data_IF_145933858717
#
_entry.id   IF_145933858717
#
_cell.length_a   1.000
_cell.length_b   1.000
_cell.length_c   1.000
_cell.angle_alpha   90.00
_cell.angle_beta   90.00
_cell.angle_gamma   90.00
#
_symmetry.space_group_name_H-M   'P 1'
#
loop_
_entity.id
_entity.type
_entity.pdbx_description
1 polymer ?
#
# COMPACT_ATOMS: atom_id res chain seq x y z
N UNK A 1 -15.38 -9.19 17.64
CA UNK A 1 -16.24 -8.34 16.87
C UNK A 1 -17.26 -8.91 15.88
N UNK A 2 -18.27 -7.87 16.07
CA UNK A 2 -19.31 -8.14 14.82
C UNK A 2 -18.56 -7.97 13.95
N UNK A 3 -19.17 -9.26 12.73
CA UNK A 3 -18.71 -9.45 11.14
C UNK A 3 -19.85 -9.19 10.04
N UNK A 4 -21.15 -8.71 10.37
CA UNK A 4 -22.15 -8.63 9.50
C UNK A 4 -23.00 -9.72 9.18
N UNK A 5 -22.32 -11.32 9.87
CA UNK A 5 -23.01 -12.34 9.60
C UNK A 5 -24.30 -12.27 10.36
N UNK A 6 -26.30 -12.35 10.28
CA UNK A 6 -26.86 -12.23 11.05
C UNK A 6 -28.24 -12.75 10.48
N UNK A 7 -28.96 -12.87 11.32
CA UNK A 7 -30.68 -13.81 10.78
C UNK A 7 -31.63 -12.86 11.31
N UNK A 8 -31.27 -11.40 11.15
CA UNK A 8 -32.82 -9.93 11.81
C UNK A 8 -33.38 -10.01 10.99
N UNK A 9 -32.97 -10.05 9.57
CA UNK A 9 -33.80 -9.55 7.82
C UNK A 9 -34.37 -11.12 7.52
N UNK A 10 -34.09 -12.64 7.63
CA UNK A 10 -33.85 -13.91 7.01
C UNK A 10 -34.25 -14.69 7.93
N UNK A 11 -35.00 -16.12 8.33
CA UNK A 11 -34.73 -17.35 8.92
C UNK A 11 -33.49 -18.13 8.99
N UNK A 12 -32.35 -17.70 8.18
CA UNK A 12 -31.08 -17.92 7.65
C UNK A 12 -30.00 -17.47 7.76
N UNK A 13 -29.00 -17.79 8.02
CA UNK A 13 -27.46 -16.95 8.43
C UNK A 13 -27.68 -16.26 6.82
N UNK A 14 -27.44 -14.67 6.87
CA UNK A 14 -26.68 -14.12 5.59
C UNK A 14 -26.53 -13.07 5.96
N UNK A 15 -25.13 -12.51 4.88
CA UNK A 15 -24.44 -11.73 5.00
C UNK A 15 -25.27 -10.16 5.36
N UNK A 16 -25.28 -8.79 5.93
CA UNK A 16 -25.72 -7.87 6.08
C UNK A 16 -25.27 -6.73 5.30
N UNK A 17 -24.68 -7.30 4.38
CA UNK A 17 -24.14 -6.46 2.88
C UNK A 17 -24.82 -7.21 1.18
N UNK A 18 -25.81 -8.34 1.80
CA UNK A 18 -26.31 -9.21 0.76
C UNK A 18 -25.29 -9.70 0.02
N UNK A 19 -23.81 -10.13 0.21
CA UNK A 19 -23.19 -11.12 -0.37
C UNK A 19 -23.38 -13.05 -0.33
N UNK A 20 -23.52 -13.33 -1.23
CA UNK A 20 -23.40 -14.73 -1.27
C UNK A 20 -22.01 -15.44 -0.59
N UNK A 21 -22.13 -16.03 -0.02
CA UNK A 21 -21.15 -16.64 0.72
C UNK A 21 -20.89 -18.04 1.45
N UNK A 22 -20.69 -19.39 0.66
CA UNK A 22 -21.09 -20.13 1.57
C UNK A 22 -19.77 -20.78 2.42
N UNK A 23 -18.97 -19.85 2.71
CA UNK A 23 -17.78 -19.57 4.00
C UNK A 23 -18.45 -19.30 5.47
N UNK A 24 -18.39 -20.27 6.13
CA UNK A 24 -18.45 -20.29 7.96
C UNK A 24 -17.08 -20.71 8.36
N UNK A 25 -16.86 -19.90 9.72
CA UNK A 25 -15.71 -20.44 10.53
C UNK A 25 -16.16 -20.28 11.73
N UNK A 26 -17.86 -21.34 12.52
CA UNK A 26 -18.11 -21.40 13.59
C UNK A 26 -17.37 -21.81 14.36
N UNK A 27 -16.85 -21.20 15.60
CA UNK A 27 -16.40 -22.50 16.55
C UNK A 27 -16.73 -23.59 17.11
N UNK A 28 -16.62 -24.90 17.25
CA UNK A 28 -17.13 -26.00 18.28
C UNK A 28 -18.46 -25.33 18.85
N UNK A 29 -19.96 -26.24 18.63
CA UNK A 29 -21.01 -26.19 19.03
C UNK A 29 -21.51 -24.71 18.87
N UNK A 30 -21.27 -24.02 17.60
CA UNK A 30 -22.04 -22.49 17.26
C UNK A 30 -22.65 -22.64 15.88
N UNK A 31 -23.23 -22.12 15.78
CA UNK A 31 -24.49 -21.39 16.76
C UNK A 31 -25.52 -21.48 17.29
N UNK A 32 -25.57 -21.23 18.69
CA UNK A 32 -26.68 -22.04 19.16
C UNK A 32 -28.22 -21.05 18.67
N UNK A 33 -29.57 -22.05 18.90
CA UNK A 33 -30.71 -21.57 18.19
C UNK A 33 -31.00 -20.24 18.30
N UNK A 34 -30.95 -19.66 19.39
CA UNK A 34 -31.19 -18.22 20.16
C UNK A 34 -30.16 -16.99 20.24
N UNK A 35 -29.30 -17.53 19.00
CA UNK A 35 -28.33 -16.23 18.75
C UNK A 35 -29.01 -15.88 17.18
N UNK A 36 -28.91 -14.55 16.38
CA UNK A 36 -29.39 -13.62 15.50
C UNK A 36 -28.20 -13.01 14.89
N UNK A 37 -26.76 -12.94 15.48
CA UNK A 37 -25.68 -11.65 15.08
C UNK A 37 -24.64 -12.43 15.70
N UNK A 38 -23.68 -12.94 14.51
CA UNK A 38 -22.22 -13.73 14.65
C UNK A 38 -21.10 -12.29 15.40
N UNK A 39 -20.29 -13.12 16.28
CA UNK A 39 -19.17 -11.89 16.48
C UNK A 39 -17.89 -13.28 16.29
N UNK A 40 -16.76 -12.25 15.28
CA UNK A 40 -15.30 -12.93 15.84
C UNK A 40 -14.60 -13.18 16.95
N UNK A 41 -13.79 -14.08 17.09
CA UNK A 41 -12.87 -14.30 18.18
C UNK A 41 -11.65 -13.95 17.96
N UNK A 42 -11.24 -12.73 18.25
CA UNK A 42 -10.00 -12.08 17.35
C UNK A 42 -8.49 -13.37 17.98
N UNK A 43 -8.42 -13.99 18.94
CA UNK A 43 -7.36 -14.64 19.12
C UNK A 43 -7.53 -16.17 18.04
N UNK A 44 -8.15 -16.50 17.90
CA UNK A 44 -8.33 -17.70 16.97
C UNK A 44 -8.89 -17.58 15.48
N UNK A 45 -9.64 -16.52 15.06
CA UNK A 45 -10.42 -16.40 14.16
C UNK A 45 -11.62 -17.06 13.55
N UNK A 46 -12.56 -17.58 15.03
CA UNK A 46 -13.85 -18.57 14.64
C UNK A 46 -14.46 -17.34 14.90
N UNK A 47 -15.92 -17.82 15.03
CA UNK A 47 -17.43 -17.26 14.94
C UNK A 47 -18.36 -18.18 16.40
N UNK A 48 -18.78 -16.83 17.11
CA UNK A 48 -19.97 -17.37 18.00
C UNK A 48 -21.00 -16.70 17.72
N UNK A 49 -21.86 -17.30 17.89
CA UNK A 49 -23.36 -16.84 18.08
C UNK A 49 -24.15 -15.77 18.85
N UNK A 50 -24.67 -14.63 19.15
CA UNK A 50 -24.51 -14.04 20.50
C UNK A 50 -25.84 -13.31 20.10
N UNK A 51 -26.64 -12.52 20.83
CA UNK A 51 -27.53 -11.43 21.07
C UNK A 51 -26.83 -10.30 20.40
N UNK A 52 -28.21 -9.91 19.02
CA UNK A 52 -27.47 -8.65 19.09
C UNK A 52 -27.58 -7.05 19.59
N UNK A 53 -28.15 -7.50 20.63
CA UNK A 53 -28.06 -6.59 21.41
C UNK A 53 -27.03 -6.39 22.56
N UNK A 54 -26.05 -7.31 22.48
CA UNK A 54 -24.38 -7.51 23.38
C UNK A 54 -23.88 -6.42 23.08
N UNK A 55 -23.48 -5.42 23.58
CA UNK A 55 -22.33 -4.77 22.93
C UNK A 55 -20.71 -5.55 22.69
N UNK A 56 -20.43 -4.99 21.15
CA UNK A 56 -19.43 -5.69 21.18
C UNK A 56 -18.52 -4.68 20.15
N UNK A 57 -17.23 -4.32 19.80
CA UNK A 57 -16.52 -4.39 18.47
C UNK A 57 -17.52 -4.72 17.12
N UNK A 58 -16.87 -4.30 16.15
CA UNK A 58 -17.62 -4.17 14.91
C UNK A 58 -15.94 -4.15 13.85
N UNK A 59 -16.75 -4.63 12.59
CA UNK A 59 -15.44 -4.72 11.44
C UNK A 59 -16.24 -4.08 10.56
N UNK A 60 -15.96 -3.30 9.72
CA UNK A 60 -16.80 -2.80 8.28
C UNK A 60 -16.01 -3.14 7.25
N UNK A 61 -16.65 -3.80 5.97
CA UNK A 61 -16.47 -4.23 5.42
C UNK A 61 -17.09 -3.40 4.06
N UNK A 62 -16.50 -2.43 3.19
CA UNK A 62 -17.13 -2.16 2.07
C UNK A 62 -16.48 -2.62 0.82
N UNK A 63 -17.40 -2.85 -0.15
CA UNK A 63 -16.50 -2.67 -1.40
C UNK A 63 -15.85 -1.61 -1.95
N UNK A 64 -15.14 -1.74 -2.05
CA UNK A 64 -13.83 -1.42 -2.69
C UNK A 64 -14.59 -0.95 -3.81
N UNK A 65 -15.25 0.28 -3.93
CA UNK A 65 -15.82 1.01 -5.07
C UNK A 65 -14.50 0.94 -5.94
N UNK A 66 -13.14 1.02 -5.97
CA UNK A 66 -12.37 1.72 -6.81
C UNK A 66 -12.89 1.07 -8.51
N UNK A 67 -13.47 2.07 -9.38
CA UNK A 67 -12.20 2.15 -10.39
C UNK A 67 -11.34 1.90 -10.14
N UNK A 68 -10.72 1.00 -10.49
CA UNK A 68 -9.35 0.23 -10.89
C UNK A 68 -8.52 1.57 -10.79
N UNK A 69 -7.76 2.54 -9.94
CA UNK A 69 -7.14 3.92 -9.64
C UNK A 69 -6.77 4.34 -10.81
N UNK A 70 -7.81 4.89 -11.64
CA UNK A 70 -7.16 5.05 -13.14
C UNK A 70 -6.68 6.10 -12.79
N UNK A 71 -5.29 5.67 -13.26
CA UNK A 71 -4.79 7.07 -13.52
C UNK A 71 -5.38 8.15 -14.32
N UNK A 72 -5.71 9.39 -13.99
CA UNK A 72 -6.09 9.84 -15.46
C UNK A 72 -5.80 9.79 -16.59
N UNK A 73 -6.26 9.86 -17.52
CA UNK A 73 -5.56 9.59 -18.96
C UNK A 73 -4.38 10.55 -19.10
N UNK A 74 -3.00 10.30 -19.76
CA UNK A 74 -2.16 11.09 -19.45
C UNK A 74 -2.42 12.08 -20.58
N UNK A 75 -2.49 13.01 -19.75
CA UNK A 75 -2.38 14.55 -20.89
C UNK A 75 -1.76 14.14 -22.18
N UNK A 76 -2.15 14.33 -23.55
CA UNK A 76 -1.66 14.31 -24.58
C UNK A 76 -0.16 15.09 -24.82
N UNK A 77 0.54 14.88 -25.09
CA UNK A 77 2.28 14.99 -25.44
C UNK A 77 2.04 16.86 -25.44
N UNK A 78 1.25 18.01 -25.42
CA UNK A 78 1.09 19.36 -25.53
C UNK A 78 0.96 19.74 -23.80
N UNK A 79 0.91 18.85 -22.87
CA UNK A 79 0.45 19.24 -21.79
C UNK A 79 1.15 18.55 -20.44
N UNK A 80 1.73 17.68 -20.67
CA UNK A 80 2.55 17.34 -19.65
C UNK A 80 3.70 18.58 -18.81
N UNK A 81 2.83 18.47 -18.05
CA UNK A 81 3.74 19.60 -16.60
C UNK A 81 5.63 18.70 -17.16
N UNK A 82 6.57 19.53 -17.47
CA UNK A 82 7.91 19.17 -17.90
C UNK A 82 8.54 18.51 -16.47
N UNK A 83 7.96 18.09 -15.51
CA UNK A 83 7.85 17.10 -14.38
C UNK A 83 6.82 16.29 -14.27
N UNK A 84 6.38 15.50 -14.43
CA UNK A 84 5.51 14.38 -13.32
C UNK A 84 6.57 14.28 -12.00
N UNK A 85 5.97 14.64 -10.81
CA UNK A 85 6.64 15.24 -9.46
C UNK A 85 6.48 13.54 -9.16
N UNK A 86 6.74 12.53 -9.52
CA UNK A 86 6.49 11.19 -8.83
C UNK A 86 6.69 10.97 -7.18
N UNK A 87 7.23 12.34 -6.91
CA UNK A 87 7.86 12.20 -5.30
C UNK A 87 6.58 13.44 -4.44
N UNK A 88 5.63 13.92 -4.96
CA UNK A 88 4.79 14.77 -4.35
C UNK A 88 4.09 13.32 -3.05
N UNK A 89 4.06 13.09 -2.15
CA UNK A 89 2.93 12.03 -1.48
C UNK A 89 2.48 12.79 -0.14
N UNK A 90 2.87 14.43 0.01
CA UNK A 90 2.19 14.92 0.71
C UNK A 90 2.31 14.86 2.45
N UNK A 91 3.11 13.63 2.58
CA UNK A 91 3.41 13.55 4.17
C UNK A 91 4.67 14.18 4.59
N UNK A 92 4.60 14.33 5.64
CA UNK A 92 6.02 15.03 6.26
C UNK A 92 6.77 14.04 6.50
N UNK A 93 7.78 13.70 6.71
CA UNK A 93 8.91 12.56 6.53
C UNK A 93 9.99 12.95 7.68
N UNK A 94 10.58 12.14 8.96
CA UNK A 94 10.97 12.95 9.95
C UNK A 94 12.27 12.00 10.20
N UNK A 95 12.32 10.65 9.41
CA UNK A 95 13.69 10.31 9.40
C UNK A 95 13.79 9.04 8.28
N UNK A 96 14.76 8.60 8.31
CA UNK A 96 15.49 7.67 6.55
C UNK A 96 14.32 6.46 6.59
N UNK A 97 13.67 5.99 7.58
CA UNK A 97 12.71 4.88 7.92
C UNK A 97 11.28 5.61 7.35
N UNK A 98 10.84 7.18 7.68
CA UNK A 98 9.64 7.33 6.74
C UNK A 98 9.71 7.08 5.21
N UNK A 99 11.01 7.11 4.45
CA UNK A 99 11.06 7.40 3.12
C UNK A 99 10.21 6.46 2.44
N UNK A 100 10.18 6.69 1.08
CA UNK A 100 9.24 5.18 -0.01
C UNK A 100 10.39 4.85 -0.99
N UNK A 101 11.10 3.43 -1.05
CA UNK A 101 11.01 2.72 -2.12
C UNK A 101 10.64 3.27 -3.45
N UNK A 102 11.51 3.09 -4.65
CA UNK A 102 10.93 2.68 -5.48
C UNK A 102 11.81 1.41 -6.54
N UNK A 103 11.00 0.92 -7.39
CA UNK A 103 11.37 -0.19 -7.97
C UNK A 103 13.09 -0.11 -8.96
N UNK A 104 13.65 0.52 -8.72
CA UNK A 104 14.46 1.28 -9.46
C UNK A 104 16.26 -0.03 -8.36
N UNK A 105 17.06 -0.83 -9.19
CA UNK A 105 18.00 -1.29 -8.37
C UNK A 105 19.19 -1.45 -9.32
N UNK A 106 20.22 -1.65 -8.59
CA UNK A 106 21.65 -1.80 -9.41
C UNK A 106 21.14 -3.42 -10.38
N UNK A 107 21.60 -3.41 -11.39
CA UNK A 107 21.66 -4.63 -12.21
C UNK A 107 23.00 -5.20 -11.87
N UNK A 108 22.64 -6.79 -11.54
CA UNK A 108 24.14 -7.44 -11.57
C UNK A 108 25.09 -7.22 -10.37
N UNK A 109 24.26 -6.64 -9.09
CA UNK A 109 25.05 -6.24 -7.98
C UNK A 109 25.80 -7.27 -7.65
N UNK A 110 27.37 -6.27 -7.26
CA UNK A 110 28.31 -5.57 -7.33
C UNK A 110 28.44 -5.63 -8.60
N UNK A 111 28.63 -6.27 -9.63
CA UNK A 111 29.39 -6.16 -11.12
C UNK A 111 29.08 -5.57 -11.95
N UNK A 112 27.88 -4.80 -12.20
CA UNK A 112 27.33 -3.56 -13.13
C UNK A 112 26.95 -2.58 -12.35
N UNK A 113 27.55 -1.40 -13.18
CA UNK A 113 27.16 -0.31 -12.80
C UNK A 113 25.83 0.65 -13.28
N UNK A 114 25.36 -0.83 -14.20
CA UNK A 114 23.69 -0.16 -14.90
C UNK A 114 23.05 -0.60 -13.87
N UNK A 115 21.74 0.70 -13.83
CA UNK A 115 20.51 0.30 -13.06
C UNK A 115 19.03 0.04 -13.53
N UNK A 116 18.52 -0.64 -13.16
CA UNK A 116 17.45 -1.68 -14.01
C UNK A 116 15.90 -1.80 -12.75
N UNK A 117 15.13 -1.36 -13.67
CA UNK A 117 13.52 -1.30 -12.82
C UNK A 117 13.28 -2.85 -12.17
N UNK A 118 12.66 -3.55 -11.14
CA UNK A 118 12.34 -4.40 -11.03
C UNK A 118 10.90 -5.29 -12.37
N UNK A 119 10.62 -4.03 -12.90
CA UNK A 119 9.19 -4.64 -13.72
C UNK A 119 10.27 -4.89 -15.13
N UNK A 120 11.42 -4.89 -15.70
CA UNK A 120 12.13 -5.33 -16.80
C UNK A 120 11.79 -3.74 -17.37
N UNK A 121 10.63 -2.71 -17.31
CA UNK A 121 11.00 -1.47 -18.12
C UNK A 121 11.88 -1.14 -18.26
N UNK A 122 12.81 -0.66 -19.68
CA UNK A 122 13.45 0.13 -19.84
C UNK A 122 13.51 1.50 -18.90
N UNK A 123 15.23 1.54 -18.67
CA UNK A 123 15.74 2.73 -17.70
C UNK A 123 15.90 3.76 -18.40
N UNK A 124 14.78 4.56 -19.22
CA UNK A 124 14.79 5.76 -20.26
C UNK A 124 14.72 7.37 -19.52
N UNK A 125 14.21 7.06 -17.88
CA UNK A 125 14.09 8.42 -17.03
C UNK A 125 14.94 8.31 -15.66
N UNK A 126 15.67 9.42 -15.42
CA UNK A 126 16.97 9.25 -14.36
C UNK A 126 16.18 10.86 -14.09
N UNK A 127 16.64 11.39 -12.34
CA UNK A 127 15.61 11.84 -11.64
C UNK A 127 16.93 11.78 -10.30
N UNK A 128 17.93 11.87 -10.18
CA UNK A 128 18.83 11.39 -9.16
C UNK A 128 19.29 12.88 -8.52
N UNK A 129 19.35 12.55 -7.48
CA UNK A 129 19.83 13.68 -5.95
C UNK A 129 21.05 14.07 -6.81
N UNK A 130 21.97 15.21 -6.25
CA UNK A 130 23.38 15.76 -6.15
C UNK A 130 24.01 14.90 -5.87
N UNK A 131 25.19 14.50 -6.98
CA UNK A 131 25.65 13.61 -6.56
C UNK A 131 25.79 11.99 -6.91
N UNK A 132 24.10 11.65 -7.05
CA UNK A 132 23.66 10.42 -6.91
C UNK A 132 23.74 9.99 -8.82
N UNK A 133 24.00 8.22 -8.56
CA UNK A 133 23.90 7.16 -7.49
C UNK A 133 25.67 7.32 -7.06
N UNK A 134 25.60 7.05 -5.87
CA UNK A 134 26.69 6.99 -5.32
C UNK A 134 26.86 5.58 -4.04
N UNK A 135 27.88 5.01 -4.47
CA UNK A 135 28.08 3.55 -4.20
C UNK A 135 28.50 3.87 -2.35
N UNK A 136 28.33 4.86 -1.49
CA UNK A 136 28.79 4.38 -0.39
C UNK A 136 28.47 3.94 0.80
N UNK A 137 30.28 2.93 1.14
CA UNK A 137 30.34 1.89 2.07
C UNK A 137 29.88 0.75 0.97
N UNK A 138 29.61 0.40 0.12
CA UNK A 138 29.54 -0.89 -0.88
C UNK A 138 28.50 -1.71 -0.79
N UNK A 139 27.29 -0.70 -0.25
CA UNK A 139 26.18 -1.78 -0.35
C UNK A 139 24.76 -1.12 -0.88
N UNK A 140 25.16 0.29 -2.01
CA UNK A 140 23.94 1.04 -1.80
C UNK A 140 23.53 0.69 -2.97
N UNK A 141 22.64 -0.10 -3.68
CA UNK A 141 22.00 -0.67 -4.52
C UNK A 141 20.47 -0.76 -4.73
N UNK A 142 19.89 -0.27 -3.92
CA UNK A 142 18.70 0.27 -4.26
C UNK A 142 18.02 1.55 -3.78
N UNK A 143 17.14 1.77 -4.71
CA UNK A 143 16.83 3.56 -4.59
C UNK A 143 15.32 3.50 -4.06
N UNK A 144 15.77 4.90 -3.50
CA UNK A 144 14.62 5.63 -2.55
C UNK A 144 14.40 6.59 -3.59
N UNK A 145 13.20 7.71 -3.15
CA UNK A 145 12.54 8.77 -3.02
C UNK A 145 12.88 9.73 -2.07
N UNK A 146 13.09 11.06 -2.43
CA UNK A 146 13.46 12.33 -1.45
C UNK A 146 11.61 13.29 -1.76
N UNK A 147 10.64 12.24 -1.09
CA UNK A 147 9.42 12.78 -2.06
C UNK A 147 8.56 14.10 -1.18
N UNK A 148 9.41 14.27 0.09
CA UNK A 148 8.40 15.55 0.99
C UNK A 148 9.35 16.30 1.87
N UNK A 149 8.90 17.31 2.09
CA UNK A 149 9.77 18.84 2.41
C UNK A 149 9.73 18.16 4.18
N UNK A 150 10.91 18.01 4.36
CA UNK A 150 11.56 18.40 6.40
C UNK A 150 11.69 19.88 6.43
N UNK A 151 11.16 20.69 7.72
CA UNK A 151 10.89 21.84 8.19
C UNK A 151 12.37 22.73 8.26
N UNK A 152 13.04 22.43 6.89
CA UNK A 152 14.24 23.29 6.35
C UNK A 152 13.97 23.67 5.37
N UNK A 153 13.74 24.69 5.02
CA UNK A 153 13.56 25.50 3.78
C UNK A 153 13.96 24.99 2.21
N UNK A 154 12.89 24.82 1.36
CA UNK A 154 13.12 24.51 -0.17
C UNK A 154 14.09 24.58 -0.63
N UNK A 155 14.18 26.00 -0.62
CA UNK A 155 15.46 26.39 -1.36
C UNK A 155 16.93 25.77 -1.01
N UNK A 156 16.99 25.07 0.35
CA UNK A 156 18.45 24.01 0.83
C UNK A 156 18.55 22.71 0.82
N UNK A 157 17.47 22.46 0.01
CA UNK A 157 17.26 20.70 -0.05
C UNK A 157 17.18 20.48 -1.56
N UNK A 158 18.82 20.13 -2.28
CA UNK A 158 18.95 19.69 -3.34
C UNK A 158 18.65 18.42 -3.26
N UNK A 159 17.97 17.56 -2.67
CA UNK A 159 17.57 16.24 -2.74
C UNK A 159 16.23 16.32 -2.86
N UNK A 160 15.26 17.15 -2.01
CA UNK A 160 13.90 17.09 -2.49
C UNK A 160 13.36 16.81 -3.74
N UNK A 161 12.53 16.32 -3.91
CA UNK A 161 12.06 15.09 -5.41
C UNK A 161 12.84 14.36 -6.19
N UNK A 162 14.36 14.15 -5.26
CA UNK A 162 15.03 13.45 -6.43
C UNK A 162 14.96 11.56 -5.78
N UNK A 163 16.01 11.07 -6.26
CA UNK A 163 16.21 9.82 -6.13
C UNK A 163 17.24 9.59 -5.44
N UNK A 164 17.51 8.79 -4.56
CA UNK A 164 18.61 8.37 -3.87
C UNK A 164 18.73 7.04 -3.92
N UNK A 165 20.38 6.48 -4.03
CA UNK A 165 20.60 4.62 -3.48
C UNK A 165 20.79 5.08 -1.81
N UNK A 166 20.02 3.39 -1.68
CA UNK A 166 20.53 3.18 -0.18
C UNK A 166 20.44 1.48 -0.28
N UNK A 167 20.55 1.35 0.81
CA UNK A 167 21.04 -0.20 1.36
C UNK A 167 19.40 -1.12 1.27
N UNK A 168 19.69 -1.74 0.35
CA UNK A 168 18.37 -2.79 0.37
C UNK A 168 17.82 -3.66 1.50
N UNK A 169 18.32 -3.92 2.84
CA UNK A 169 18.03 -3.79 4.22
C UNK A 169 17.60 -3.01 4.77
N UNK A 170 16.99 -1.73 4.20
CA UNK A 170 15.99 -0.82 5.01
C UNK A 170 14.82 -0.77 5.07
N UNK A 171 14.03 -0.56 6.06
CA UNK A 171 12.75 -0.89 6.47
C UNK A 171 12.29 0.68 6.31
N UNK A 172 11.97 0.57 5.10
CA UNK A 172 11.16 2.27 4.54
C UNK A 172 9.75 2.10 5.49
N UNK A 173 8.87 2.93 5.22
CA UNK A 173 7.18 3.21 5.58
C UNK A 173 6.76 2.31 4.27
N UNK A 174 7.17 2.64 3.30
CA UNK A 174 5.94 2.50 1.58
C UNK A 174 6.58 2.21 1.29
N UNK A 175 6.45 1.60 -0.31
CA UNK A 175 6.73 1.44 -1.54
C UNK A 175 6.05 1.53 -2.54
N UNK A 176 6.48 2.26 -3.62
CA UNK A 176 5.64 2.46 -5.00
C UNK A 176 5.79 1.27 -6.32
N UNK A 177 4.49 0.53 -6.25
CA UNK A 177 4.10 -0.32 -7.40
C UNK A 177 3.79 0.38 -8.58
N UNK A 178 4.14 -0.28 -9.90
CA UNK A 178 3.47 0.34 -11.26
C UNK A 178 3.09 -1.10 -11.70
N UNK A 179 1.74 -0.98 -11.90
CA UNK A 179 0.95 -1.82 -12.92
C UNK A 179 0.32 -1.09 -14.18
N UNK A 180 0.66 -2.23 -15.47
CA UNK A 180 0.38 -1.41 -16.76
C UNK A 180 -1.33 -1.07 -16.43
N UNK A 181 -1.36 -0.56 -17.64
CA UNK A 181 -3.06 0.38 -17.58
C UNK A 181 -3.46 -0.76 -18.98
N UNK A 182 -4.83 -1.21 -18.36
CA UNK A 182 -5.31 -2.09 -19.08
C UNK A 182 -6.40 -0.73 -19.85
N UNK A 183 -5.74 -0.63 -21.36
CA UNK A 183 -6.40 -0.33 -22.70
C UNK A 183 -6.95 -1.47 -23.71
#
# INVERSE_FOLDING_TARGET
>A
SYVGLNKLSTASWAWSDGSNSNYTNWSSGQPPNNSNCAVLNSADGTWQGVSCNTAYPYVCAFTAYTPAPTCPPCPTPAGCPTFPHLSKAGSEYKKETDLTWIGLKQKDYPTSSEFTWTDGTPFDYKNWGPSQPDDKRGKMHCTQTHSDYLGRIPAKDNNYQHWDVCECTLVMRAYVCKKAAYH
#
